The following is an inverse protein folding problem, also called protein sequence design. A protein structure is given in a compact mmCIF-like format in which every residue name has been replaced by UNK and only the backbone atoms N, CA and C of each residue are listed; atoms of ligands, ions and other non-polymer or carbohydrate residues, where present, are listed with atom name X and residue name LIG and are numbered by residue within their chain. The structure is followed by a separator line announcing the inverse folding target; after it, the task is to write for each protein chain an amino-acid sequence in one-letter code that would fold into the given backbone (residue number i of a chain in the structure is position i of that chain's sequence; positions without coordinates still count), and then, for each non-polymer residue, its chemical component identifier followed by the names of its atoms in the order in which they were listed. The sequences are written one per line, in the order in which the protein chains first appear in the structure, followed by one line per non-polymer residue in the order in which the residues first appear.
data_IF_625509463605
#
_entry.id   IF_625509463605
#
_cell.length_a   1.000
_cell.length_b   1.000
_cell.length_c   1.000
_cell.angle_alpha   90.00
_cell.angle_beta   90.00
_cell.angle_gamma   90.00
#
_symmetry.space_group_name_H-M   'P 1'
#
loop_
_entity.id
_entity.type
_entity.pdbx_description
1 polymer ?
#
# COMPACT_ATOMS: atom_id res chain seq x y z
N UNK A 1 68.54 -43.04 -20.11
CA UNK A 1 67.08 -42.39 -19.44
C UNK A 1 68.04 -41.06 -18.95
N UNK A 2 66.64 -40.07 -19.28
CA UNK A 2 66.72 -38.59 -18.97
C UNK A 2 65.36 -38.18 -18.77
N UNK A 3 64.53 -38.18 -17.40
CA UNK A 3 63.25 -38.09 -17.60
C UNK A 3 62.82 -36.15 -18.22
N UNK A 4 61.98 -36.78 -18.62
CA UNK A 4 61.32 -35.10 -19.49
C UNK A 4 60.16 -35.07 -18.48
N UNK A 5 60.33 -33.34 -17.54
CA UNK A 5 59.13 -33.00 -16.82
C UNK A 5 58.50 -32.34 -18.08
N UNK A 6 57.27 -31.91 -18.17
CA UNK A 6 56.53 -31.04 -19.10
C UNK A 6 55.60 -30.64 -17.79
N UNK A 7 55.63 -29.34 -17.24
CA UNK A 7 55.06 -28.66 -16.68
C UNK A 7 53.65 -28.42 -16.83
N UNK A 8 52.84 -29.03 -17.17
CA UNK A 8 51.27 -28.68 -17.74
C UNK A 8 50.72 -27.79 -16.38
N UNK A 9 51.00 -25.94 -16.57
CA UNK A 9 50.87 -25.35 -15.73
C UNK A 9 48.89 -24.73 -16.27
N UNK A 10 47.80 -25.94 -15.79
CA UNK A 10 46.49 -25.67 -15.95
C UNK A 10 45.90 -24.25 -15.20
N UNK A 11 45.62 -23.46 -16.34
CA UNK A 11 44.94 -22.37 -16.13
C UNK A 11 43.50 -22.60 -15.70
N UNK A 12 43.48 -23.14 -14.23
CA UNK A 12 41.58 -23.06 -13.89
C UNK A 12 40.85 -21.67 -14.32
N UNK A 13 40.20 -21.13 -15.11
CA UNK A 13 39.32 -20.50 -15.49
C UNK A 13 38.35 -20.39 -15.12
N UNK A 14 38.05 -19.84 -13.29
CA UNK A 14 37.20 -19.21 -12.67
C UNK A 14 36.02 -18.63 -13.22
N UNK A 15 34.90 -19.39 -14.03
CA UNK A 15 33.50 -19.07 -14.34
C UNK A 15 33.04 -18.10 -13.25
N UNK A 16 33.27 -17.12 -13.22
CA UNK A 16 31.95 -16.47 -12.50
C UNK A 16 30.47 -16.46 -12.80
N UNK A 17 30.15 -17.59 -11.77
CA UNK A 17 28.31 -17.60 -12.26
C UNK A 17 27.91 -16.63 -11.72
N UNK A 18 27.90 -14.95 -12.22
CA UNK A 18 27.15 -13.92 -12.00
C UNK A 18 25.55 -14.99 -11.61
N UNK A 19 25.41 -15.25 -10.43
CA UNK A 19 23.76 -15.48 -10.14
C UNK A 19 23.21 -14.24 -10.33
N UNK A 20 22.24 -13.67 -10.87
CA UNK A 20 21.55 -13.07 -11.16
C UNK A 20 20.36 -13.05 -9.67
N UNK A 21 20.95 -12.15 -8.91
CA UNK A 21 19.88 -12.46 -7.48
C UNK A 21 18.20 -12.10 -8.40
N UNK A 22 17.19 -12.79 -8.11
CA UNK A 22 15.52 -12.72 -8.96
C UNK A 22 15.40 -10.77 -8.20
N UNK A 23 15.45 -10.27 -9.20
CA UNK A 23 14.97 -8.51 -9.34
C UNK A 23 14.09 -8.34 -8.34
N UNK A 24 14.32 -8.31 -6.92
CA UNK A 24 12.66 -7.83 -6.03
C UNK A 24 11.98 -6.89 -6.95
N UNK A 25 10.70 -6.92 -7.55
CA UNK A 25 9.66 -5.87 -8.04
C UNK A 25 10.20 -4.37 -7.78
N UNK A 26 10.59 -3.86 -8.62
CA UNK A 26 10.82 -1.94 -8.35
C UNK A 26 9.68 -1.62 -7.39
N UNK A 27 10.37 -0.80 -7.08
CA UNK A 27 8.86 0.01 -5.74
C UNK A 27 9.09 1.55 -6.44
N UNK A 28 7.64 1.73 -7.33
CA UNK A 28 7.37 3.47 -7.89
C UNK A 28 6.46 3.87 -6.84
N UNK A 29 7.43 5.17 -6.43
CA UNK A 29 7.40 5.89 -5.44
C UNK A 29 5.87 6.74 -5.70
N UNK A 30 5.21 7.29 -4.97
CA UNK A 30 3.68 8.39 -4.57
C UNK A 30 2.78 7.22 -5.72
N UNK A 31 1.84 8.08 -6.54
CA UNK A 31 0.23 7.65 -7.41
C UNK A 31 0.33 8.15 -8.43
N UNK A 32 1.45 8.41 -9.02
CA UNK A 32 1.83 8.82 -10.29
C UNK A 32 1.81 7.49 -11.11
N UNK A 33 1.50 6.51 -11.07
CA UNK A 33 1.63 4.73 -11.38
C UNK A 33 0.00 4.28 -11.35
N UNK A 34 -1.17 5.03 -10.27
CA UNK A 34 -2.33 4.62 -9.94
C UNK A 34 -3.41 5.15 -10.18
N UNK A 35 -3.80 4.18 -11.25
CA UNK A 35 -5.42 4.53 -11.80
C UNK A 35 -6.41 5.13 -11.33
N UNK A 36 -7.33 5.86 -11.56
CA UNK A 36 -8.77 6.15 -11.05
C UNK A 36 -9.43 4.89 -10.24
N UNK A 37 -9.15 3.88 -11.48
CA UNK A 37 -9.65 2.70 -11.16
C UNK A 37 -9.69 1.93 -10.48
N UNK A 38 -7.82 1.60 -9.80
CA UNK A 38 -7.54 1.45 -8.36
C UNK A 38 -7.94 2.37 -7.27
N UNK A 39 -7.88 3.74 -7.57
CA UNK A 39 -8.25 4.12 -5.98
C UNK A 39 -9.78 3.89 -5.85
N UNK A 40 -10.54 4.18 -6.63
CA UNK A 40 -12.25 3.68 -6.55
C UNK A 40 -12.22 1.92 -5.93
N UNK A 41 -11.36 1.09 -6.38
CA UNK A 41 -11.84 -0.22 -5.55
C UNK A 41 -10.57 -0.46 -4.32
N UNK A 42 -9.79 0.29 -4.07
CA UNK A 42 -9.56 0.17 -3.16
C UNK A 42 -10.26 1.68 -1.95
N UNK A 43 -10.77 2.52 -2.29
CA UNK A 43 -11.73 2.72 -1.29
C UNK A 43 -13.15 2.50 -1.14
N UNK A 44 -13.41 1.52 -2.35
CA UNK A 44 -14.45 0.69 -2.10
C UNK A 44 -14.54 -0.67 -1.91
N UNK A 45 -13.18 -1.27 -1.33
CA UNK A 45 -13.05 -2.24 -0.52
C UNK A 45 -13.02 -1.91 0.98
N UNK A 46 -12.46 -0.68 1.02
CA UNK A 46 -12.36 -0.61 2.60
C UNK A 46 -13.82 -0.03 3.18
N UNK A 47 -14.62 0.67 2.51
CA UNK A 47 -16.06 0.81 2.60
C UNK A 47 -16.38 0.15 3.12
N UNK A 48 -16.42 -1.51 2.10
CA UNK A 48 -17.85 -2.41 2.10
C UNK A 48 -17.06 -3.29 3.71
N UNK A 49 -15.32 -3.22 3.54
CA UNK A 49 -15.24 -4.13 4.55
C UNK A 49 -15.60 -3.81 6.28
N UNK A 50 -15.60 -2.23 6.03
CA UNK A 50 -16.15 -1.80 7.49
C UNK A 50 -17.56 -1.45 7.89
N UNK A 51 -17.91 -1.57 7.07
CA UNK A 51 -20.00 -1.49 7.23
C UNK A 51 -20.12 -2.27 8.35
N UNK A 52 -21.35 -1.79 8.95
CA UNK A 52 -21.43 -2.10 9.92
C UNK A 52 -20.44 -2.09 11.63
N UNK A 53 -18.98 -2.20 11.10
CA UNK A 53 -18.09 -2.18 11.95
C UNK A 53 -18.52 -0.80 13.28
N UNK A 54 -18.53 0.22 12.52
CA UNK A 54 -18.37 1.04 13.58
C UNK A 54 -19.63 1.68 13.52
N UNK A 55 -20.11 2.52 14.58
CA UNK A 55 -21.17 3.09 14.72
C UNK A 55 -22.04 3.93 13.72
N UNK A 56 -23.27 3.32 13.64
CA UNK A 56 -23.71 3.68 12.52
C UNK A 56 -23.91 5.23 11.89
N UNK A 57 -23.47 5.71 10.12
CA UNK A 57 -23.56 6.61 10.16
C UNK A 57 -24.62 6.47 8.66
N UNK A 58 -25.08 7.67 7.84
CA UNK A 58 -25.88 7.59 6.98
C UNK A 58 -24.89 7.02 5.40
N UNK A 59 -23.93 7.67 5.64
CA UNK A 59 -23.01 7.05 4.65
C UNK A 59 -21.22 7.26 4.73
N UNK A 60 -20.60 6.77 4.35
CA UNK A 60 -18.95 6.14 4.46
C UNK A 60 -17.95 6.74 3.62
N UNK A 61 -17.05 7.50 3.63
CA UNK A 61 -16.00 7.41 2.92
C UNK A 61 -14.84 6.92 3.05
N UNK A 62 -13.94 6.83 2.19
CA UNK A 62 -12.28 6.58 2.49
C UNK A 62 -11.73 7.08 1.37
N UNK A 63 -10.77 7.80 1.76
CA UNK A 63 -9.58 8.72 1.08
C UNK A 63 -7.77 8.24 1.55
N UNK A 64 -6.86 8.44 1.09
CA UNK A 64 -5.82 7.44 0.94
C UNK A 64 -4.73 8.03 0.26
N UNK A 65 -3.75 8.38 0.83
CA UNK A 65 -1.96 8.91 0.13
C UNK A 65 -1.29 7.49 0.08
N UNK A 66 -0.89 7.25 -1.01
CA UNK A 66 -0.33 6.37 -1.55
C UNK A 66 1.12 7.05 -1.22
N UNK A 67 2.05 5.95 -0.48
CA UNK A 67 3.45 6.12 -0.76
C UNK A 67 4.45 5.77 -1.95
N UNK A 68 3.63 4.32 -2.30
CA UNK A 68 4.39 3.57 -3.42
C UNK A 68 3.71 2.54 -3.90
N UNK A 69 3.81 1.57 -4.94
CA UNK A 69 3.78 0.35 -5.30
C UNK A 69 4.85 -0.29 -5.93
N UNK A 70 4.67 -1.51 -6.15
CA UNK A 70 5.37 -2.57 -6.71
C UNK A 70 4.63 -3.40 -7.59
N UNK A 71 5.17 -4.07 -8.77
CA UNK A 71 4.06 -5.05 -9.35
C UNK A 71 5.24 -6.43 -10.11
N UNK A 72 4.28 -7.59 -9.32
CA UNK A 72 4.99 -8.74 -10.04
C UNK A 72 4.46 -9.67 -10.21
N UNK A 73 4.10 -10.12 -11.45
CA UNK A 73 3.27 -10.96 -11.79
C UNK A 73 1.64 -10.84 -12.04
N UNK A 74 1.35 -9.40 -12.37
CA UNK A 74 -0.17 -9.11 -12.30
C UNK A 74 -1.00 -8.79 -11.18
N UNK A 75 0.22 -8.79 -9.78
CA UNK A 75 -0.19 -8.56 -8.51
C UNK A 75 0.46 -7.14 -8.17
N UNK A 76 -0.22 -6.20 -7.87
CA UNK A 76 0.20 -4.54 -7.39
C UNK A 76 0.49 -4.32 -6.12
N UNK A 77 1.09 -4.49 -5.01
CA UNK A 77 1.38 -3.83 -3.87
C UNK A 77 1.43 -2.33 -3.61
N UNK A 78 0.47 -2.21 -2.96
CA UNK A 78 0.43 -0.81 -2.61
C UNK A 78 0.18 -0.88 -1.27
N UNK A 79 1.72 0.57 -0.86
CA UNK A 79 1.51 0.81 0.75
C UNK A 79 0.86 1.88 0.81
N UNK A 80 0.17 2.36 1.47
CA UNK A 80 -0.72 3.32 1.72
C UNK A 80 -0.84 3.66 3.24
N UNK A 81 -1.58 5.33 3.33
CA UNK A 81 -1.95 5.62 4.59
C UNK A 81 -3.85 5.92 4.04
N UNK A 82 -4.39 5.05 5.09
CA UNK A 82 -6.20 5.60 4.73
C UNK A 82 -6.60 6.12 5.63
N UNK A 83 -8.00 6.99 5.39
CA UNK A 83 -8.25 7.96 6.42
C UNK A 83 -9.96 7.21 6.03
N UNK A 84 -10.80 6.84 6.68
CA UNK A 84 -11.82 6.23 6.82
C UNK A 84 -12.54 7.19 8.06
N UNK A 85 -14.34 7.39 6.92
CA UNK A 85 -15.10 8.39 8.17
C UNK A 85 -16.52 8.16 7.84
N UNK A 86 -17.36 7.74 9.09
CA UNK A 86 -18.81 8.13 8.92
C UNK A 86 -19.36 9.52 9.09
N UNK A 87 -20.49 9.76 8.29
CA UNK A 87 -20.66 10.82 8.45
C UNK A 87 -22.57 10.51 8.08
N UNK A 88 -23.28 11.95 8.20
CA UNK A 88 -24.27 12.09 8.32
C UNK A 88 -24.81 13.70 8.16
N UNK A 89 -26.11 13.63 7.58
CA UNK A 89 -26.40 14.91 6.58
C UNK A 89 -26.44 16.04 8.06
N UNK A 90 -26.88 15.76 9.20
CA UNK A 90 -27.12 16.53 10.05
C UNK A 90 -25.49 17.47 10.42
N UNK A 91 -24.86 16.34 10.89
CA UNK A 91 -23.43 16.57 11.19
C UNK A 91 -22.31 17.23 9.91
N UNK A 92 -22.51 17.30 8.81
CA UNK A 92 -22.16 17.71 7.91
C UNK A 92 -20.50 17.60 7.59
N UNK A 93 -19.88 18.22 7.46
CA UNK A 93 -18.33 17.67 6.82
C UNK A 93 -17.46 16.64 8.70
N UNK A 94 -18.33 16.81 10.02
CA UNK A 94 -17.87 16.38 10.89
C UNK A 94 -18.02 14.66 11.06
N UNK A 95 -16.64 14.02 10.96
CA UNK A 95 -16.80 12.85 11.34
C UNK A 95 -17.10 12.28 12.43
N UNK A 96 -18.11 10.75 12.30
CA UNK A 96 -18.85 10.83 13.77
C UNK A 96 -18.33 9.50 13.92
N UNK A 97 -17.16 8.63 13.21
CA UNK A 97 -16.79 7.82 13.35
C UNK A 97 -15.32 7.11 12.12
N UNK A 98 -14.45 6.65 12.48
CA UNK A 98 -13.99 5.89 11.67
C UNK A 98 -11.92 5.85 11.95
N UNK A 99 -10.91 5.69 11.43
CA UNK A 99 -9.92 5.50 11.80
C UNK A 99 -9.37 5.99 10.68
N UNK A 100 -7.69 6.12 11.56
CA UNK A 100 -6.68 6.47 10.31
C UNK A 100 -5.63 5.89 10.58
N UNK A 101 -4.95 4.82 9.58
CA UNK A 101 -3.70 3.91 9.48
C UNK A 101 -3.15 3.49 8.35
N UNK A 102 -1.92 3.25 8.49
CA UNK A 102 -0.88 2.66 7.38
C UNK A 102 -1.81 1.13 7.40
N UNK A 103 -2.11 1.36 5.56
CA UNK A 103 -2.36 0.07 4.96
C UNK A 103 -1.58 -0.50 4.29
N UNK A 104 -1.09 -2.39 4.26
CA UNK A 104 -0.86 -2.58 2.72
C UNK A 104 -2.23 -3.51 2.19
N UNK A 105 -2.25 -3.38 0.39
CA UNK A 105 -3.06 -3.89 -0.14
C UNK A 105 -2.48 -4.42 -1.35
N UNK A 106 -2.68 -5.76 -1.37
CA UNK A 106 -3.01 -6.30 -2.93
C UNK A 106 -4.02 -6.15 -3.78
N UNK A 107 -3.46 -5.52 -5.02
CA UNK A 107 -4.81 -5.61 -6.30
C UNK A 107 -4.30 -6.72 -7.36
N UNK A 108 -5.09 -7.62 -7.73
CA UNK A 108 -4.65 -8.36 -8.49
C UNK A 108 -4.89 -7.89 -10.14
N UNK A 109 -4.81 -7.77 -11.23
CA UNK A 109 -5.30 -7.49 -12.50
C UNK A 109 -6.14 -8.53 -12.72
N UNK A 110 -7.32 -8.27 -13.66
CA UNK A 110 -8.66 -9.29 -14.18
C UNK A 110 -8.87 -8.39 -15.27
N UNK A 111 -9.42 -9.51 -16.53
CA UNK A 111 -9.75 -9.23 -17.04
C UNK A 111 -11.06 -7.97 -17.21
N UNK A 112 -11.70 -7.51 -16.40
CA UNK A 112 -12.50 -6.71 -15.90
C UNK A 112 -12.13 -5.25 -15.09
N UNK A 113 -11.06 -6.03 -15.17
CA UNK A 113 -10.23 -4.35 -14.07
C UNK A 113 -9.20 -5.01 -12.82
N UNK A 114 -9.13 -4.44 -11.77
CA UNK A 114 -8.77 -5.05 -10.65
C UNK A 114 -9.39 -5.64 -9.29
N UNK A 115 -9.06 -6.31 -8.60
CA UNK A 115 -10.11 -7.12 -7.55
C UNK A 115 -8.44 -7.31 -6.12
N UNK A 116 -9.12 -6.68 -5.06
CA UNK A 116 -8.86 -6.71 -3.79
C UNK A 116 -8.64 -8.48 -3.47
N UNK A 117 -7.17 -8.84 -3.52
CA UNK A 117 -6.58 -10.36 -2.85
C UNK A 117 -6.14 -10.05 -1.87
N UNK A 118 -5.98 -9.04 -1.00
CA UNK A 118 -5.00 -9.10 0.37
C UNK A 118 -5.33 -7.61 0.71
N UNK A 119 -5.72 -7.37 2.45
CA UNK A 119 -5.60 -6.47 2.95
C UNK A 119 -4.62 -6.37 4.36
N UNK A 120 -3.82 -6.14 4.57
CA UNK A 120 -3.26 -5.90 5.84
C UNK A 120 -3.53 -4.72 6.79
N UNK A 121 -3.71 -4.65 7.88
CA UNK A 121 -3.42 -3.64 8.93
C UNK A 121 -2.23 -3.96 10.11
N UNK A 122 -1.49 -3.04 10.43
CA UNK A 122 -0.80 -3.38 11.67
C UNK A 122 -1.62 -3.48 13.01
N UNK A 123 -0.82 -3.97 13.70
CA UNK A 123 -1.00 -4.51 15.08
C UNK A 123 -1.72 -3.19 16.23
N UNK A 124 -2.15 -3.41 17.06
CA UNK A 124 -2.15 -2.11 18.22
C UNK A 124 -1.15 -1.89 19.04
N UNK A 125 -1.25 -0.81 19.66
CA UNK A 125 -0.27 -1.12 21.31
C UNK A 125 1.20 -0.76 20.80
N UNK A 126 1.97 -1.63 21.56
CA UNK A 126 3.26 -2.09 21.44
C UNK A 126 3.54 -2.43 20.45
N UNK A 127 2.91 -3.49 19.41
CA UNK A 127 3.32 -4.18 18.46
C UNK A 127 3.45 -3.14 17.06
N UNK A 128 2.56 -1.99 17.25
CA UNK A 128 2.38 -1.51 16.12
C UNK A 128 3.01 -0.76 15.24
N UNK A 129 4.27 -0.39 15.52
CA UNK A 129 5.65 -0.18 14.62
C UNK A 129 6.25 -1.04 14.36
N UNK A 130 6.41 -2.58 15.04
CA UNK A 130 6.83 -3.83 14.61
C UNK A 130 6.03 -4.24 13.97
N UNK A 131 4.83 -4.08 13.34
CA UNK A 131 4.07 -4.84 12.47
C UNK A 131 4.23 -3.63 11.35
N UNK A 132 4.53 -2.20 11.35
CA UNK A 132 4.71 -1.58 9.85
C UNK A 132 5.63 -2.04 9.39
N UNK A 133 7.31 -2.25 9.81
CA UNK A 133 8.04 -2.70 9.47
C UNK A 133 8.08 -4.11 8.57
N UNK A 134 7.17 -4.80 9.53
CA UNK A 134 6.97 -5.76 8.41
C UNK A 134 6.25 -6.22 7.46
N UNK A 135 5.20 -5.26 7.21
CA UNK A 135 4.43 -4.87 5.87
C UNK A 135 5.02 -4.08 4.96
N UNK A 136 5.55 -2.98 5.04
CA UNK A 136 5.89 -2.18 4.06
C UNK A 136 7.46 -2.12 3.82
N UNK A 137 7.96 -1.57 3.04
CA UNK A 137 9.22 -1.33 2.53
C UNK A 137 10.06 -0.31 3.34
N UNK A 138 11.44 -0.90 3.47
CA UNK A 138 12.13 0.14 4.59
C UNK A 138 12.05 1.69 4.74
N UNK A 139 11.85 2.50 3.07
CA UNK A 139 11.97 3.78 2.93
C UNK A 139 10.75 4.29 3.66
N UNK A 140 9.52 3.19 3.76
CA UNK A 140 8.29 4.16 4.15
C UNK A 140 7.98 4.06 5.45
N UNK A 141 8.64 2.97 6.13
CA UNK A 141 8.08 2.84 7.61
C UNK A 141 8.40 3.64 8.56
N UNK A 142 9.30 4.68 8.36
CA UNK A 142 9.22 6.46 9.26
C UNK A 142 8.15 6.78 9.32
N UNK A 143 7.81 6.92 7.85
CA UNK A 143 6.62 7.91 7.20
C UNK A 143 5.10 7.10 7.98
N UNK A 144 5.28 6.09 7.85
CA UNK A 144 4.04 5.16 8.08
C UNK A 144 4.02 5.04 9.62
N UNK A 145 4.33 5.14 9.96
CA UNK A 145 4.58 5.16 11.94
C UNK A 145 4.41 6.44 12.52
N UNK A 146 4.97 7.37 11.92
CA UNK A 146 4.66 9.17 12.60
C UNK A 146 4.09 9.74 11.31
N UNK A 147 3.48 9.26 10.39
CA UNK A 147 2.60 10.34 9.46
C UNK A 147 1.03 11.29 10.07
N UNK A 148 1.66 12.30 10.87
CA UNK A 148 1.25 13.41 11.11
C UNK A 148 0.65 14.62 10.14
N UNK A 149 1.62 14.11 9.54
CA UNK A 149 1.24 15.38 8.40
C UNK A 149 0.40 15.59 6.98
N UNK A 150 0.67 13.77 6.73
CA UNK A 150 -0.37 13.49 5.85
C UNK A 150 -2.29 13.23 6.10
N UNK A 151 -2.70 13.55 7.58
CA UNK A 151 -3.53 13.58 8.16
C UNK A 151 -4.38 15.11 7.46
N UNK A 152 -3.66 16.07 7.57
CA UNK A 152 -4.68 17.37 6.86
C UNK A 152 -4.81 17.64 5.65
N UNK A 153 -4.18 16.68 5.05
CA UNK A 153 -4.24 16.68 3.30
C UNK A 153 -5.51 15.58 3.24
N UNK A 154 -5.54 14.26 3.78
CA UNK A 154 -6.38 13.52 3.71
C UNK A 154 -7.83 14.23 4.22
N UNK A 155 -7.92 14.88 5.58
CA UNK A 155 -9.34 15.57 5.98
C UNK A 155 -9.59 16.48 5.06
N UNK A 156 -8.67 17.16 3.90
CA UNK A 156 -9.52 18.52 3.31
C UNK A 156 -10.14 17.43 2.03
N UNK A 157 -9.16 16.13 1.73
CA UNK A 157 -9.42 15.81 0.29
C UNK A 157 -11.11 15.22 1.32
N UNK A 158 -11.53 14.08 2.11
CA UNK A 158 -12.71 13.49 2.97
C UNK A 158 -13.21 14.61 2.62
N UNK A 159 -13.07 15.99 3.18
CA UNK A 159 -13.95 17.13 3.53
C UNK A 159 -14.84 17.42 1.78
N UNK A 160 -14.22 17.26 0.99
CA UNK A 160 -14.24 17.60 -0.71
C UNK A 160 -15.48 16.38 -0.93
N UNK A 161 -15.11 15.35 -0.66
CA UNK A 161 -15.75 14.23 -1.08
C UNK A 161 -17.54 14.27 -0.15
N UNK A 162 -17.36 14.77 1.08
CA UNK A 162 -18.47 14.93 2.20
C UNK A 162 -19.35 15.80 1.46
N UNK A 163 -18.83 17.65 1.27
CA UNK A 163 -19.36 18.41 0.81
C UNK A 163 -20.46 18.03 -0.67
N UNK A 164 -19.55 17.10 -1.53
CA UNK A 164 -20.16 16.85 -3.06
C UNK A 164 -21.55 16.14 -2.49
N UNK A 165 -21.36 14.92 -1.71
CA UNK A 165 -22.86 14.36 -1.22
C UNK A 165 -23.69 15.04 -0.16
N UNK A 166 -23.04 15.85 0.33
CA UNK A 166 -24.22 16.76 1.33
C UNK A 166 -24.88 17.29 0.11
N UNK A 167 -24.69 17.97 -1.35
CA UNK A 167 -25.29 18.84 -2.14
C UNK A 167 -26.23 17.76 -3.10
N UNK A 168 -25.92 17.05 -3.23
CA UNK A 168 -26.75 15.85 -3.49
C UNK A 168 -28.23 15.72 -3.12
N UNK A 169 -29.34 15.95 -3.97
CA UNK A 169 -30.03 15.98 -3.99
C UNK A 169 -31.36 14.79 -3.17
#
# INVERSE_FOLDING_TARGET
MKRWSMNKMILILSVFLVGCAPNSPEIKDGNAHVTKEMDEVISDYIVEKYKGIYYPSEKQFEVHRIYGTSEYKEIINVYMWSYFGGFNKDSGTNNQSGHSLPVFIQLKKVDSGYEVIKYTEPKDGNQYASSIKKMFPEKYVKMAVNDTETIEDLEKEMKEQVEGWLQEK
#
